data_IF_548626593541
#
_entry.id   IF_548626593541
#
_cell.length_a   1.000
_cell.length_b   1.000
_cell.length_c   1.000
_cell.angle_alpha   90.00
_cell.angle_beta   90.00
_cell.angle_gamma   90.00
#
_symmetry.space_group_name_H-M   'P 1'
#
loop_
_entity.id
_entity.type
_entity.pdbx_description
1 polymer ?
#
# COMPACT_ATOMS: atom_id res chain seq x y z
N UNK A 1 1.59 17.06 12.32
CA UNK A 1 2.87 16.00 12.23
C UNK A 1 1.94 14.59 11.33
N UNK A 2 2.55 14.45 10.16
CA UNK A 2 1.90 13.74 9.11
C UNK A 2 2.85 12.28 8.90
N UNK A 3 2.23 11.19 9.05
CA UNK A 3 2.05 9.85 8.69
C UNK A 3 2.06 9.39 7.70
N UNK A 4 2.33 8.38 7.13
CA UNK A 4 2.13 7.17 6.18
C UNK A 4 2.56 6.16 6.08
N UNK A 5 1.42 5.28 6.04
CA UNK A 5 1.19 4.02 6.60
C UNK A 5 1.18 3.17 4.75
N UNK A 6 1.95 2.83 4.65
CA UNK A 6 1.88 1.77 3.13
C UNK A 6 2.48 0.21 3.22
N UNK A 7 2.10 -0.46 2.19
CA UNK A 7 2.45 -1.71 2.22
C UNK A 7 1.24 -2.26 1.31
N UNK A 8 1.21 -3.68 0.78
CA UNK A 8 0.44 -4.34 -0.13
C UNK A 8 -0.98 -4.68 0.30
N UNK A 9 -1.78 -4.89 -0.76
CA UNK A 9 -2.76 -5.55 -0.17
C UNK A 9 -2.93 -6.18 0.68
N UNK A 10 -4.06 -6.53 1.82
CA UNK A 10 -4.29 -7.50 3.07
C UNK A 10 -3.06 -7.52 4.15
N UNK A 11 -1.86 -6.31 4.57
CA UNK A 11 -1.35 -6.57 4.95
C UNK A 11 -1.46 -5.47 6.57
N UNK A 12 -2.45 -5.55 6.29
CA UNK A 12 -3.15 -4.97 7.65
C UNK A 12 -3.16 -3.14 8.05
N UNK A 13 -3.16 -2.97 6.97
CA UNK A 13 -2.83 -0.98 6.78
C UNK A 13 -4.10 -0.48 7.72
N UNK A 14 -5.18 -0.91 7.40
CA UNK A 14 -6.11 0.53 7.54
C UNK A 14 -6.45 -0.02 8.86
N UNK A 15 -6.25 -1.53 9.39
CA UNK A 15 -6.53 -1.18 10.74
C UNK A 15 -5.12 -0.76 11.61
N UNK A 16 -4.21 -0.79 11.48
CA UNK A 16 -2.53 -0.16 11.99
C UNK A 16 -3.18 1.32 12.19
N UNK A 17 -3.44 1.61 11.55
CA UNK A 17 -3.78 3.06 10.68
C UNK A 17 -4.66 3.68 11.79
N UNK A 18 -5.91 3.02 11.75
CA UNK A 18 -6.96 3.47 12.50
C UNK A 18 -6.49 3.60 14.50
N UNK A 19 -5.58 2.09 14.64
CA UNK A 19 -5.31 2.18 15.82
C UNK A 19 -4.08 3.15 16.42
N UNK A 20 -3.34 3.65 15.36
CA UNK A 20 -2.54 4.74 15.63
C UNK A 20 -3.14 6.09 15.60
N UNK A 21 -3.73 6.06 14.93
CA UNK A 21 -4.82 7.61 14.55
C UNK A 21 -5.27 7.84 16.00
N UNK A 22 -6.17 6.44 17.00
CA UNK A 22 -6.78 6.59 18.21
C UNK A 22 -5.48 7.17 19.45
N UNK A 23 -4.07 6.37 19.38
CA UNK A 23 -2.98 6.56 20.10
C UNK A 23 -2.63 8.15 20.21
N UNK A 24 -2.52 8.94 18.72
CA UNK A 24 -1.85 10.19 18.68
C UNK A 24 -2.82 11.00 18.44
N UNK A 25 -4.03 10.86 18.49
CA UNK A 25 -5.40 11.75 18.27
C UNK A 25 -5.16 12.01 16.61
N UNK A 26 -4.78 11.81 15.96
CA UNK A 26 -4.51 12.11 14.24
C UNK A 26 -5.96 11.74 13.52
N UNK A 27 -6.40 12.28 12.64
CA UNK A 27 -7.13 12.06 11.34
C UNK A 27 -6.22 11.04 10.57
N UNK A 28 -7.63 9.92 10.24
CA UNK A 28 -6.79 8.89 9.44
C UNK A 28 -7.35 9.02 7.66
N UNK A 29 -6.78 9.03 6.57
CA UNK A 29 -7.17 9.48 5.38
C UNK A 29 -6.75 8.03 4.96
N UNK A 30 -7.84 7.26 4.00
CA UNK A 30 -7.81 6.33 3.17
C UNK A 30 -7.47 6.60 1.72
N UNK A 31 -5.60 6.46 1.69
CA UNK A 31 -5.69 7.02 -0.06
C UNK A 31 -6.30 6.18 -1.35
N UNK A 32 -7.05 4.99 -1.11
CA UNK A 32 -7.80 4.58 -2.25
C UNK A 32 -9.01 5.15 -2.66
N UNK A 33 -9.69 6.50 -1.39
CA UNK A 33 -10.17 7.19 -1.93
C UNK A 33 -10.05 8.84 -3.30
N UNK A 34 -8.88 8.68 -3.57
CA UNK A 34 -7.86 9.55 -4.20
C UNK A 34 -8.11 8.83 -6.14
N UNK A 35 -8.05 7.77 -5.86
CA UNK A 35 -7.86 6.87 -7.32
C UNK A 35 -9.31 7.25 -8.21
N UNK A 36 -10.24 7.21 -7.47
CA UNK A 36 -11.34 7.93 -8.10
C UNK A 36 -11.78 9.67 -8.80
N UNK A 37 -10.48 10.54 -8.31
CA UNK A 37 -10.36 11.71 -9.13
C UNK A 37 -9.73 11.53 -10.45
N UNK A 38 -8.56 10.24 -10.11
CA UNK A 38 -8.21 9.81 -11.54
C UNK A 38 -8.67 9.29 -12.48
N UNK A 39 -8.80 8.12 -12.33
CA UNK A 39 -9.57 7.56 -13.36
C UNK A 39 -11.05 6.81 -12.13
N UNK A 40 -11.96 7.51 -13.12
CA UNK A 40 -13.57 7.12 -11.95
C UNK A 40 -13.92 5.76 -12.72
N UNK A 41 -13.39 5.71 -14.46
CA UNK A 41 -13.53 4.06 -15.03
C UNK A 41 -12.86 3.02 -15.09
N UNK A 42 -11.65 3.36 -14.16
CA UNK A 42 -10.29 2.37 -14.24
C UNK A 42 -9.98 1.56 -12.48
N UNK A 43 -10.01 0.41 -12.14
CA UNK A 43 -9.28 -0.86 -11.10
C UNK A 43 -7.78 0.08 -11.63
N UNK A 44 -7.06 0.59 -10.63
CA UNK A 44 -5.85 0.92 -10.49
C UNK A 44 -5.18 0.24 -9.15
N UNK A 45 -5.30 -1.33 -9.30
CA UNK A 45 -4.12 -2.38 -8.92
C UNK A 45 -3.43 -2.31 -8.89
N UNK A 46 -2.32 -2.12 -7.60
CA UNK A 46 -1.15 -2.08 -7.50
C UNK A 46 -0.70 -3.61 -7.79
N UNK A 47 -1.71 -4.40 -7.40
CA UNK A 47 -1.14 -5.74 -7.66
C UNK A 47 -1.70 -6.22 -9.01
N UNK A 48 -2.26 -5.77 -9.90
CA UNK A 48 -2.86 -6.21 -11.31
C UNK A 48 -1.94 -5.22 -12.29
N UNK A 49 -1.12 -4.58 -11.94
CA UNK A 49 -0.50 -3.52 -12.93
C UNK A 49 0.32 -4.03 -13.68
N UNK A 50 1.03 -5.16 -13.25
CA UNK A 50 2.14 -5.92 -13.64
C UNK A 50 1.48 -6.54 -15.27
N UNK A 51 0.37 -6.14 -15.63
CA UNK A 51 -0.09 -7.05 -16.20
C UNK A 51 -0.01 -5.93 -17.90
N UNK A 52 0.08 -4.91 -17.31
CA UNK A 52 0.50 -3.46 -18.93
C UNK A 52 1.99 -3.95 -19.38
N UNK A 53 2.80 -4.31 -18.55
CA UNK A 53 4.32 -4.99 -18.88
C UNK A 53 4.35 -6.71 -19.63
N UNK A 54 3.46 -7.59 -19.14
CA UNK A 54 3.75 -8.61 -19.64
C UNK A 54 3.03 -9.65 -18.52
N UNK A 55 3.84 -10.82 -18.35
CA UNK A 55 3.25 -11.87 -17.62
C UNK A 55 3.85 -11.77 -16.03
N UNK A 56 3.09 -12.31 -14.93
CA UNK A 56 3.89 -12.20 -13.89
C UNK A 56 5.36 -12.41 -13.32
N UNK A 57 6.22 -11.74 -12.91
CA UNK A 57 7.60 -11.69 -12.92
C UNK A 57 7.37 -10.50 -11.76
N UNK A 58 8.82 -10.49 -10.73
CA UNK A 58 8.81 -9.58 -9.80
C UNK A 58 9.34 -8.02 -10.70
N UNK A 59 10.29 -8.35 -11.49
CA UNK A 59 9.83 -7.18 -12.42
C UNK A 59 9.25 -6.12 -12.88
N UNK A 60 8.18 -7.16 -13.29
CA UNK A 60 6.95 -6.71 -13.97
C UNK A 60 6.27 -6.31 -12.48
N UNK A 61 5.85 -7.04 -11.41
CA UNK A 61 5.31 -6.29 -10.30
C UNK A 61 5.63 -5.13 -9.78
N UNK A 62 6.87 -4.83 -10.09
CA UNK A 62 7.68 -3.71 -9.83
C UNK A 62 7.27 -2.69 -10.78
N UNK A 63 6.93 -3.02 -11.72
CA UNK A 63 6.81 -1.67 -12.47
C UNK A 63 5.37 -1.56 -12.36
N UNK A 64 5.11 -2.38 -12.54
CA UNK A 64 3.34 -1.96 -12.06
C UNK A 64 3.21 -0.93 -10.88
N UNK A 65 3.46 -1.31 -9.83
CA UNK A 65 3.76 -0.77 -8.72
C UNK A 65 4.18 0.87 -9.07
N UNK A 66 5.34 0.61 -9.73
CA UNK A 66 5.93 2.01 -10.27
C UNK A 66 4.83 3.06 -11.00
N UNK A 67 4.36 2.31 -12.21
CA UNK A 67 3.22 2.36 -12.68
C UNK A 67 2.01 3.66 -11.77
N UNK A 68 1.47 3.10 -10.81
CA UNK A 68 0.21 3.41 -10.51
C UNK A 68 0.47 4.33 -9.05
N UNK A 69 2.22 4.27 -8.61
CA UNK A 69 2.96 5.46 -8.37
C UNK A 69 2.76 6.80 -9.00
N UNK A 70 2.95 6.74 -9.65
CA UNK A 70 3.98 7.46 -11.07
C UNK A 70 2.42 8.44 -11.10
N UNK A 71 1.16 7.78 -11.66
CA UNK A 71 0.15 8.00 -12.16
C UNK A 71 -1.17 8.80 -10.97
N UNK A 72 -0.24 8.30 -9.39
CA UNK A 72 -1.23 9.07 -8.63
C UNK A 72 -0.24 9.93 -7.52
N UNK A 73 0.97 10.62 -8.04
CA UNK A 73 1.89 11.04 -7.18
C UNK A 73 0.85 12.69 -7.03
N UNK A 74 0.59 13.45 -7.58
CA UNK A 74 0.38 14.58 -7.67
C UNK A 74 -0.69 14.47 -6.92
N UNK A 75 -1.86 13.60 -7.29
CA UNK A 75 -2.68 14.13 -6.47
C UNK A 75 -3.01 13.35 -4.95
N UNK A 76 -1.82 12.72 -4.55
CA UNK A 76 -1.42 12.47 -3.26
C UNK A 76 -0.81 13.22 -2.62
N UNK A 77 0.25 13.97 -3.42
CA UNK A 77 1.00 15.47 -2.72
C UNK A 77 0.16 16.46 -2.18
N UNK A 78 -1.14 17.06 -3.55
CA UNK A 78 -2.12 17.67 -3.28
C UNK A 78 -2.90 17.32 -2.30
N UNK A 79 -3.42 16.04 -1.96
CA UNK A 79 -4.29 16.10 -0.48
C UNK A 79 -3.34 16.34 0.89
N UNK A 80 -1.95 15.64 0.81
CA UNK A 80 -1.23 15.68 1.70
C UNK A 80 -1.14 16.95 2.27
N UNK A 81 -0.81 18.39 1.34
CA UNK A 81 -0.64 19.73 1.44
C UNK A 81 -2.32 20.49 2.26
N UNK A 82 -3.13 19.82 2.26
CA UNK A 82 -4.49 20.48 2.45
C UNK A 82 -4.21 20.63 4.37
N UNK A 83 -3.44 19.07 4.81
CA UNK A 83 -3.76 18.67 6.41
C UNK A 83 -2.54 19.16 6.88
N UNK A 84 -2.53 19.42 8.15
CA UNK A 84 -1.48 19.87 9.02
C UNK A 84 -1.10 18.76 9.53
N UNK A 85 -1.86 17.95 10.00
CA UNK A 85 -2.16 16.44 10.94
C UNK A 85 -2.67 15.85 10.40
N UNK A 86 -1.87 14.32 9.74
CA UNK A 86 -2.88 13.23 9.09
C UNK A 86 -1.68 12.17 9.44
N UNK A 87 -2.66 11.07 9.25
CA UNK A 87 -2.40 9.51 9.13
C UNK A 87 -2.70 9.41 7.39
N UNK A 88 -2.32 9.39 6.50
CA UNK A 88 -2.76 8.39 5.46
C UNK A 88 -2.12 7.15 5.37
N UNK A 89 -3.02 5.88 4.16
CA UNK A 89 -2.41 4.85 4.01
C UNK A 89 -2.98 4.41 3.06
N UNK A 90 -2.11 3.77 2.34
CA UNK A 90 -2.61 2.99 1.02
C UNK A 90 -1.09 2.49 -0.06
N UNK A 91 -1.67 1.72 -0.66
CA UNK A 91 -0.58 0.46 -0.86
C UNK A 91 -0.05 1.31 -2.12
N UNK A 92 -0.47 2.41 -3.18
CA UNK A 92 0.29 3.30 -3.55
C UNK A 92 1.37 4.08 -3.16
N UNK A 93 1.03 4.42 -1.62
CA UNK A 93 1.85 5.87 -1.77
C UNK A 93 3.55 5.32 -2.10
N UNK A 94 4.49 6.49 -2.41
CA UNK A 94 5.71 6.23 -2.62
C UNK A 94 6.51 6.96 -1.72
N UNK A 95 7.39 5.53 -0.60
CA UNK A 95 7.88 6.55 0.29
C UNK A 95 8.99 7.75 -0.21
N UNK A 96 9.66 7.36 -1.49
CA UNK A 96 10.49 8.15 -1.84
C UNK A 96 10.38 9.84 -1.62
N UNK A 97 9.23 9.85 -2.54
CA UNK A 97 8.70 10.88 -2.73
C UNK A 97 7.42 11.66 -1.27
N UNK A 98 7.01 10.81 -0.17
CA UNK A 98 6.54 11.10 0.80
C UNK A 98 7.55 11.59 2.20
N UNK A 99 8.77 11.12 2.28
CA UNK A 99 10.04 11.37 3.06
C UNK A 99 9.79 12.88 3.07
N UNK A 100 9.64 13.46 2.01
CA UNK A 100 9.75 14.97 2.72
C UNK A 100 8.94 16.07 3.37
N UNK A 101 7.88 15.41 3.50
CA UNK A 101 6.32 15.87 4.41
C UNK A 101 6.04 15.13 5.37
N UNK A 102 7.16 13.77 5.86
CA UNK A 102 6.46 13.52 6.46
C UNK A 102 7.27 11.73 6.93
N UNK A 103 6.53 11.28 7.79
CA UNK A 103 7.34 10.35 8.68
C UNK A 103 6.21 8.83 7.28
N UNK A 104 7.65 8.24 6.59
CA UNK A 104 7.04 6.81 6.11
C UNK A 104 7.19 5.77 6.54
N UNK A 105 5.92 4.59 7.11
CA UNK A 105 5.96 3.27 7.81
C UNK A 105 5.86 2.17 6.45
N UNK A 106 6.62 1.47 6.62
CA UNK A 106 6.21 0.11 5.95
C UNK A 106 5.50 -0.75 6.59
N UNK A 107 4.34 -1.19 6.37
CA UNK A 107 3.35 -2.68 7.07
C UNK A 107 3.37 -3.61 6.45
N UNK A 108 4.05 -4.55 7.11
CA UNK A 108 4.44 -5.89 6.58
C UNK A 108 3.59 -7.09 7.33
N UNK A 109 3.23 -8.30 6.36
CA UNK A 109 2.64 -9.24 7.15
C UNK A 109 3.34 -10.47 6.25
N UNK A 110 5.05 -11.11 6.95
CA UNK A 110 5.36 -11.95 6.59
C UNK A 110 5.54 -13.24 6.16
N UNK A 111 4.66 -14.05 7.62
CA UNK A 111 3.93 -14.98 6.98
C UNK A 111 2.75 -14.87 6.03
N UNK A 112 3.36 -16.00 5.19
CA UNK A 112 2.08 -16.07 4.11
C UNK A 112 0.90 -16.83 4.27
N UNK A 113 0.48 -17.47 5.23
CA UNK A 113 -0.81 -18.08 5.15
C UNK A 113 -1.62 -17.24 5.96
N UNK A 114 -0.89 -16.10 6.77
CA UNK A 114 -2.13 -14.84 7.45
C UNK A 114 -2.27 -14.02 6.62
N UNK A 115 -1.16 -13.80 5.33
CA UNK A 115 -1.08 -12.80 4.52
C UNK A 115 -2.20 -13.08 3.75
N UNK A 116 -2.12 -14.37 2.97
CA UNK A 116 -3.25 -14.97 2.59
C UNK A 116 -4.49 -14.49 2.94
N UNK A 117 -4.88 -15.06 4.08
CA UNK A 117 -6.22 -15.12 4.85
C UNK A 117 -6.90 -13.64 4.88
N UNK A 118 -5.74 -12.68 5.39
CA UNK A 118 -6.28 -10.85 5.51
C UNK A 118 -6.66 -10.67 3.93
N UNK A 119 -5.97 -10.85 3.12
CA UNK A 119 -5.73 -10.48 1.04
C UNK A 119 -7.21 -11.09 0.68
N UNK A 120 -7.60 -12.29 1.40
CA UNK A 120 -8.76 -12.93 1.42
C UNK A 120 -10.09 -12.37 1.68
N UNK A 121 -9.65 -11.99 3.01
CA UNK A 121 -10.88 -11.73 3.69
C UNK A 121 -12.27 -10.40 3.55
N UNK A 122 -11.85 -9.84 2.21
CA UNK A 122 -12.65 -9.09 1.55
C UNK A 122 -12.98 -9.13 0.40
N UNK A 123 -12.67 -10.35 0.20
CA UNK A 123 -12.16 -10.59 -1.94
C UNK A 123 -13.16 -11.99 -1.85
N UNK A 124 -13.85 -12.49 -0.83
CA UNK A 124 -14.82 -13.63 -0.89
C UNK A 124 -13.68 -15.03 -1.71
N UNK A 125 -14.40 -16.07 -1.47
CA UNK A 125 -14.57 -17.20 -1.56
C UNK A 125 -14.14 -17.65 -3.32
N UNK A 126 -13.34 -16.60 -3.99
CA UNK A 126 -12.93 -16.92 -5.34
C UNK A 126 -11.25 -16.50 -5.47
N UNK A 127 -10.33 -17.83 -4.49
CA UNK A 127 -9.16 -17.49 -4.73
C UNK A 127 -8.34 -18.33 -5.97
N UNK A 128 -8.90 -18.76 -6.94
CA UNK A 128 -8.43 -19.03 -8.02
C UNK A 128 -8.32 -17.84 -8.90
N UNK A 129 -9.24 -16.82 -8.63
CA UNK A 129 -9.57 -15.31 -9.31
C UNK A 129 -8.44 -14.60 -9.39
N UNK A 130 -8.05 -14.30 -7.72
CA UNK A 130 -7.44 -13.68 -7.13
C UNK A 130 -5.78 -14.81 -6.69
N UNK A 131 -5.08 -15.84 -7.28
CA UNK A 131 -4.27 -16.10 -6.81
C UNK A 131 -2.76 -15.38 -7.48
N UNK A 132 -3.32 -15.00 -9.03
CA UNK A 132 -1.87 -13.84 -9.61
C UNK A 132 -1.78 -12.51 -8.62
N UNK A 133 -3.02 -12.23 -8.31
CA UNK A 133 -2.95 -11.10 -7.58
C UNK A 133 -2.36 -11.16 -6.24
N UNK A 134 -2.71 -11.99 -5.03
CA UNK A 134 -1.91 -12.38 -4.08
C UNK A 134 -0.16 -12.55 -4.52
N UNK A 135 0.06 -13.52 -5.59
CA UNK A 135 1.37 -13.48 -6.18
C UNK A 135 2.14 -12.36 -6.33
N UNK A 136 1.51 -11.62 -6.81
CA UNK A 136 1.83 -10.36 -7.05
C UNK A 136 1.80 -8.97 -6.00
N UNK A 137 1.41 -9.27 -4.87
CA UNK A 137 1.45 -8.40 -3.83
C UNK A 137 2.69 -9.52 -2.92
N UNK A 138 2.92 -10.60 -3.24
CA UNK A 138 4.16 -10.84 -2.67
C UNK A 138 5.22 -10.43 -2.82
N UNK A 139 5.42 -10.65 -4.25
CA UNK A 139 6.79 -10.16 -5.07
C UNK A 139 7.08 -8.45 -4.64
N UNK A 140 5.94 -7.50 -4.38
CA UNK A 140 5.80 -6.35 -4.36
C UNK A 140 6.00 -6.13 -2.90
N UNK A 141 5.61 -6.85 -1.70
CA UNK A 141 6.17 -6.93 -0.37
C UNK A 141 7.87 -7.23 0.04
N UNK A 142 8.20 -8.17 -0.65
CA UNK A 142 9.44 -8.46 -0.86
C UNK A 142 10.21 -7.05 -1.39
N UNK A 143 10.05 -6.52 -2.34
CA UNK A 143 10.45 -5.46 -3.27
C UNK A 143 10.71 -3.96 -2.01
N UNK A 144 9.43 -4.13 -1.52
CA UNK A 144 9.02 -2.16 -0.69
C UNK A 144 10.22 -2.71 0.70
N UNK A 145 10.08 -4.06 1.19
CA UNK A 145 10.92 -4.43 2.17
C UNK A 145 12.62 -3.59 1.97
N UNK A 146 13.09 -3.96 1.03
CA UNK A 146 14.15 -3.81 0.09
C UNK A 146 14.34 -2.02 0.23
N UNK A 147 13.16 -1.51 -0.62
CA UNK A 147 13.44 0.00 -0.52
C UNK A 147 13.29 0.60 0.59
N UNK A 148 12.44 0.11 1.82
CA UNK A 148 12.28 0.71 3.13
C UNK A 148 13.87 0.29 3.65
N UNK A 149 14.11 -0.91 3.64
CA UNK A 149 15.62 -0.84 4.15
C UNK A 149 16.69 0.19 3.85
N UNK A 150 16.57 -0.07 2.46
CA UNK A 150 18.30 0.97 1.19
C UNK A 150 17.56 2.52 1.78
N UNK A 151 16.28 3.52 1.91
CA UNK A 151 15.83 4.67 2.39
C UNK A 151 15.81 4.95 4.06
N UNK A 152 16.29 3.79 4.98
CA UNK A 152 16.56 4.17 6.19
C UNK A 152 14.54 4.25 6.73
N UNK A 153 13.44 3.53 6.77
CA UNK A 153 12.54 3.52 6.54
C UNK A 153 12.14 2.40 7.62
N UNK A 154 11.12 2.92 8.85
CA UNK A 154 10.72 1.62 9.87
C UNK A 154 9.52 0.97 9.17
N UNK A 155 10.30 -0.44 9.81
CA UNK A 155 9.47 -1.89 9.05
C UNK A 155 8.33 -2.26 10.26
N UNK A 156 7.11 -2.36 9.98
CA UNK A 156 6.52 -2.82 11.59
C UNK A 156 6.02 -4.14 10.75
N UNK A 157 5.91 -5.29 11.24
CA UNK A 157 5.14 -6.20 11.23
C UNK A 157 3.93 -6.19 11.62
N UNK A 158 2.78 -6.71 11.32
CA UNK A 158 1.54 -6.87 11.73
C UNK A 158 1.50 -7.76 12.40
N UNK A 159 0.74 -7.19 13.76
CA UNK A 159 0.95 -8.29 14.59
C UNK A 159 -0.46 -8.89 14.85
N UNK A 160 -1.52 -8.02 14.56
CA UNK A 160 -3.14 -8.00 14.76
C UNK A 160 -3.00 -9.60 14.83
N UNK A 161 -3.83 -10.22 15.22
CA UNK A 161 -4.41 -11.54 15.03
C UNK A 161 -4.86 -11.67 14.02
N UNK A 162 -5.65 -12.45 13.13
CA UNK A 162 -6.64 -12.45 11.90
C UNK A 162 -7.78 -13.06 12.37
#
# INVERSE_FOLDING_TARGET
MKIFIYGVPGAGKTYYSKLLGKKLDLPVFEADKLKKKVFPFQNLSTCLAYKEFGGLTPENAKKGLFLVRDILRDTVEKEILKNSDLIMEGAFLDPNSLIKFGKPILLVTTDKDKHKRQFLKHREKLFDIYENEFKAARMIQEFLIVEATGLGIEIVENLNPT
#
